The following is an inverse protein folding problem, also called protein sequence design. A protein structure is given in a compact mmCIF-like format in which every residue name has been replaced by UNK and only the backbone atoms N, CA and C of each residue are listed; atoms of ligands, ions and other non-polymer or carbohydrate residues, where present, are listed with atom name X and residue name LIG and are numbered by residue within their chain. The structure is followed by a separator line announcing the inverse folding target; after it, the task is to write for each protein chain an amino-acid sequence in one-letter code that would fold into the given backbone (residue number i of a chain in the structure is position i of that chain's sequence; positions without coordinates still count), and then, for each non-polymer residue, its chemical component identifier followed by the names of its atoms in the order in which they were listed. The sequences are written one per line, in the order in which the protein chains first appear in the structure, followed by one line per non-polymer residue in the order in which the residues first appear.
data_IF_847471728227
#
_entry.id   IF_847471728227
#
_cell.length_a   1.000
_cell.length_b   1.000
_cell.length_c   1.000
_cell.angle_alpha   90.00
_cell.angle_beta   90.00
_cell.angle_gamma   90.00
#
_symmetry.space_group_name_H-M   'P 1'
#
loop_
_entity.id
_entity.type
_entity.pdbx_description
1 polymer ?
#
# COMPACT_ATOMS: atom_id res chain seq x y z
N UNK A 1 -36.17 37.75 63.97
CA UNK A 1 -35.83 37.04 65.14
C UNK A 1 -34.74 36.09 64.53
N UNK A 2 -33.64 35.83 65.11
CA UNK A 2 -33.00 35.21 66.37
C UNK A 2 -32.70 33.89 65.86
N UNK A 3 -31.65 33.48 65.25
CA UNK A 3 -30.51 32.86 66.59
C UNK A 3 -29.19 32.68 65.56
N UNK A 4 -27.90 32.98 66.44
CA UNK A 4 -26.78 32.91 65.83
C UNK A 4 -26.37 30.78 66.48
N UNK A 5 -25.52 30.33 66.35
CA UNK A 5 -24.96 29.69 66.78
C UNK A 5 -23.73 29.21 66.60
N UNK A 6 -22.32 29.46 66.46
CA UNK A 6 -21.20 29.44 66.27
C UNK A 6 -21.09 28.08 66.73
N UNK A 7 -20.29 27.24 66.29
CA UNK A 7 -19.26 25.75 66.55
C UNK A 7 -18.01 25.97 66.05
N UNK A 8 -16.52 26.63 66.62
CA UNK A 8 -15.67 26.09 66.61
C UNK A 8 -14.42 25.26 65.41
N UNK A 9 -13.87 26.01 64.71
CA UNK A 9 -12.86 25.00 63.91
C UNK A 9 -12.05 24.21 65.03
N UNK A 10 -11.82 23.08 64.93
CA UNK A 10 -10.45 22.72 65.31
C UNK A 10 -9.77 21.83 64.21
N UNK A 11 -8.64 22.58 64.15
CA UNK A 11 -7.76 22.50 62.91
C UNK A 11 -6.75 21.24 63.49
N UNK A 12 -6.93 20.01 62.51
CA UNK A 12 -5.65 18.99 63.14
C UNK A 12 -5.11 18.70 61.54
N UNK A 13 -3.78 19.63 61.85
CA UNK A 13 -2.32 19.48 61.06
C UNK A 13 -2.26 17.73 61.09
N UNK A 14 -2.60 17.10 59.91
CA UNK A 14 -1.64 15.84 59.80
C UNK A 14 -0.76 16.30 59.00
N UNK A 15 0.12 15.77 58.96
CA UNK A 15 1.71 15.80 58.46
C UNK A 15 1.53 14.54 57.91
N UNK A 16 1.42 14.85 56.42
CA UNK A 16 1.83 13.52 55.02
C UNK A 16 3.00 13.56 55.33
N UNK A 17 4.17 12.97 55.93
CA UNK A 17 5.72 12.67 55.31
C UNK A 17 5.13 11.63 53.76
N UNK A 18 5.17 12.42 52.64
CA UNK A 18 5.53 11.70 51.35
C UNK A 18 6.83 11.04 51.52
N UNK A 19 6.90 9.68 51.57
CA UNK A 19 8.07 8.66 51.33
C UNK A 19 8.17 8.70 50.04
N UNK A 20 8.89 9.60 49.18
CA UNK A 20 8.91 9.28 47.86
C UNK A 20 10.19 8.45 47.70
N UNK A 21 9.41 6.58 47.24
CA UNK A 21 9.77 5.64 46.73
C UNK A 21 10.72 5.67 45.51
N UNK A 22 12.14 5.70 45.28
CA UNK A 22 12.76 5.53 43.73
C UNK A 22 11.80 4.98 43.20
N UNK A 23 11.33 5.00 42.06
CA UNK A 23 10.50 3.98 40.72
C UNK A 23 12.14 3.67 39.93
N UNK A 24 12.16 2.54 40.15
CA UNK A 24 13.24 2.10 39.32
C UNK A 24 12.59 1.45 38.01
N UNK A 25 12.95 2.12 37.26
CA UNK A 25 12.54 2.70 35.74
C UNK A 25 13.24 1.11 35.12
N UNK A 26 12.56 0.10 34.44
CA UNK A 26 13.05 -1.30 34.03
C UNK A 26 14.25 -0.25 32.94
N UNK A 27 15.41 -0.88 33.06
CA UNK A 27 16.41 -0.38 32.28
C UNK A 27 15.98 -1.32 31.28
N UNK A 28 15.13 -0.82 29.85
CA UNK A 28 15.24 -1.83 28.62
C UNK A 28 17.00 -2.12 28.47
N UNK A 29 17.02 -3.55 28.67
CA UNK A 29 18.25 -3.64 28.79
C UNK A 29 18.04 -3.86 27.12
N UNK A 30 19.30 -2.91 25.80
CA UNK A 30 19.20 -3.40 24.99
C UNK A 30 19.96 -4.87 24.55
N UNK A 31 18.85 -5.64 23.46
CA UNK A 31 19.24 -6.96 22.72
C UNK A 31 20.83 -7.07 22.61
N UNK A 32 21.42 -7.54 23.46
CA UNK A 32 22.96 -8.05 23.34
C UNK A 32 23.17 -8.43 22.02
N UNK A 33 23.81 -7.78 21.10
CA UNK A 33 24.47 -8.85 19.69
C UNK A 33 23.43 -9.41 19.25
N UNK A 34 22.57 -8.80 18.34
CA UNK A 34 22.13 -9.31 16.84
C UNK A 34 23.15 -9.39 16.31
N UNK A 35 23.25 -10.47 15.72
CA UNK A 35 24.79 -10.95 14.65
C UNK A 35 24.49 -9.67 13.50
N UNK A 36 25.64 -8.93 13.63
CA UNK A 36 25.89 -8.37 12.54
C UNK A 36 25.61 -9.08 11.12
N UNK A 37 24.67 -9.45 11.01
CA UNK A 37 24.27 -10.10 9.41
C UNK A 37 25.29 -10.07 8.43
N UNK A 38 26.83 -10.58 8.72
CA UNK A 38 27.46 -10.89 7.38
C UNK A 38 27.24 -9.50 6.17
N UNK A 39 27.72 -8.71 5.80
CA UNK A 39 27.57 -8.05 4.57
C UNK A 39 27.15 -9.11 3.28
N UNK A 40 25.72 -9.55 2.86
CA UNK A 40 25.88 -10.03 1.55
C UNK A 40 26.28 -8.79 0.48
N UNK A 41 26.26 -9.43 -0.75
CA UNK A 41 26.54 -8.78 -2.27
C UNK A 41 25.23 -7.74 -1.91
N UNK A 42 25.44 -5.85 -1.61
CA UNK A 42 24.58 -5.18 -1.97
C UNK A 42 23.75 -5.04 -2.94
N UNK A 43 22.07 -4.88 -2.86
CA UNK A 43 21.41 -5.11 -3.88
C UNK A 43 20.79 -3.35 -4.34
N UNK A 44 20.47 -3.09 -5.58
CA UNK A 44 20.48 -1.61 -5.52
C UNK A 44 18.93 -1.78 -5.35
N UNK A 45 18.37 -0.48 -5.19
CA UNK A 45 16.93 0.04 -5.11
C UNK A 45 16.16 -0.96 -6.18
N UNK A 46 16.47 -0.36 -7.34
CA UNK A 46 16.25 -0.55 -8.76
C UNK A 46 15.81 -2.10 -8.93
N UNK A 47 16.91 -2.94 -8.37
CA UNK A 47 16.91 -4.52 -8.94
C UNK A 47 15.92 -4.90 -7.58
N UNK A 48 15.59 -4.32 -6.31
CA UNK A 48 14.85 -4.75 -5.49
C UNK A 48 13.53 -4.39 -6.05
N UNK A 49 12.86 -3.30 -6.61
CA UNK A 49 11.70 -2.96 -6.72
C UNK A 49 11.29 -3.37 -8.11
N UNK A 50 12.60 -3.40 -8.86
CA UNK A 50 12.25 -4.47 -10.23
C UNK A 50 12.06 -6.22 -10.09
N UNK A 51 12.35 -6.69 -9.47
CA UNK A 51 12.13 -7.86 -8.65
C UNK A 51 10.79 -7.89 -8.43
N UNK A 52 10.36 -7.09 -7.48
CA UNK A 52 8.84 -6.92 -6.40
C UNK A 52 7.78 -6.79 -7.61
N UNK A 53 8.03 -5.87 -8.74
CA UNK A 53 6.89 -5.74 -9.72
C UNK A 53 7.26 -6.38 -10.96
N UNK A 54 8.00 -7.63 -11.17
CA UNK A 54 7.75 -8.61 -11.71
C UNK A 54 7.00 -9.65 -11.35
N UNK A 55 7.21 -9.78 -9.98
CA UNK A 55 6.63 -10.77 -9.10
C UNK A 55 5.45 -10.69 -9.57
N UNK A 56 4.82 -9.17 -9.38
CA UNK A 56 3.32 -8.60 -8.82
C UNK A 56 2.60 -8.96 -10.49
N UNK A 57 3.74 -8.33 -11.55
CA UNK A 57 3.21 -8.37 -13.07
C UNK A 57 2.63 -9.75 -13.34
N UNK A 58 3.42 -10.86 -12.91
CA UNK A 58 2.76 -12.60 -13.51
C UNK A 58 1.73 -12.45 -12.61
N UNK A 59 1.39 -12.09 -11.53
CA UNK A 59 0.03 -12.49 -10.98
C UNK A 59 -1.17 -11.85 -10.98
N UNK A 60 -0.93 -10.39 -11.91
CA UNK A 60 -2.16 -9.49 -11.94
C UNK A 60 -2.47 -10.11 -13.50
N UNK A 61 -1.34 -10.05 -14.26
CA UNK A 61 -1.66 -10.13 -15.69
C UNK A 61 -2.30 -11.35 -16.10
N UNK A 62 -2.10 -12.56 -15.10
CA UNK A 62 -2.28 -14.02 -15.07
C UNK A 62 -4.04 -14.09 -14.70
N UNK A 63 -4.06 -12.94 -13.66
CA UNK A 63 -5.63 -12.81 -13.18
C UNK A 63 -6.12 -12.56 -13.82
N UNK A 64 -6.00 -11.10 -14.77
CA UNK A 64 -6.79 -10.32 -15.64
C UNK A 64 -7.32 -11.16 -17.22
N UNK A 65 -5.85 -11.79 -17.10
CA UNK A 65 -6.25 -13.23 -18.42
C UNK A 65 -7.01 -14.13 -17.99
N UNK A 66 -7.68 -14.32 -16.97
CA UNK A 66 -8.13 -15.59 -16.44
C UNK A 66 -9.70 -15.37 -16.30
N UNK A 67 -10.06 -14.26 -16.10
CA UNK A 67 -11.23 -14.00 -16.86
C UNK A 67 -11.78 -13.93 -18.03
N UNK A 68 -12.92 -14.43 -18.27
CA UNK A 68 -13.71 -14.42 -19.56
C UNK A 68 -14.05 -13.38 -19.89
N UNK A 69 -13.72 -12.64 -21.04
CA UNK A 69 -14.59 -11.34 -21.86
C UNK A 69 -15.74 -11.16 -21.18
N UNK A 70 -16.83 -12.17 -21.41
CA UNK A 70 -18.56 -11.86 -21.18
C UNK A 70 -18.41 -11.67 -19.52
N UNK A 71 -17.78 -11.86 -19.00
CA UNK A 71 -17.23 -11.75 -16.88
C UNK A 71 -16.62 -10.46 -16.85
N UNK A 72 -16.21 -9.64 -17.95
CA UNK A 72 -15.14 -8.40 -17.48
C UNK A 72 -16.15 -7.88 -16.68
N UNK A 73 -17.50 -7.22 -17.22
CA UNK A 73 -18.15 -6.54 -16.14
C UNK A 73 -18.64 -6.78 -14.85
N UNK A 74 -18.24 -8.20 -14.67
CA UNK A 74 -19.06 -8.73 -12.98
C UNK A 74 -18.17 -7.73 -11.98
N UNK A 75 -19.36 -7.37 -11.22
CA UNK A 75 -19.22 -6.93 -10.08
C UNK A 75 -19.96 -7.54 -8.77
N UNK A 76 -19.76 -7.62 -7.84
CA UNK A 76 -20.67 -8.69 -6.37
C UNK A 76 -22.06 -7.46 -6.32
N UNK A 77 -22.98 -8.27 -6.07
CA UNK A 77 -23.89 -7.78 -5.68
C UNK A 77 -24.88 -8.58 -4.40
N UNK A 78 -24.16 -9.37 -4.21
CA UNK A 78 -25.21 -9.86 -2.98
C UNK A 78 -24.28 -9.28 -1.83
N UNK A 79 -24.83 -8.37 -0.65
CA UNK A 79 -24.02 -7.48 0.35
C UNK A 79 -24.09 -5.89 0.01
N UNK A 80 -23.29 -5.51 0.77
CA UNK A 80 -23.27 -3.96 0.78
C UNK A 80 -21.90 -3.85 -0.32
N UNK A 81 -22.45 -3.99 -1.94
CA UNK A 81 -21.31 -3.78 -2.99
C UNK A 81 -22.08 -2.84 -3.89
N UNK A 82 -22.90 -1.73 -3.36
CA UNK A 82 -23.50 -0.60 -4.34
C UNK A 82 -22.02 0.08 -4.56
N UNK A 83 -21.63 0.63 -5.73
CA UNK A 83 -20.76 1.57 -6.68
C UNK A 83 -19.11 1.04 -6.20
N UNK A 84 -18.51 -0.49 -6.42
CA UNK A 84 -17.88 -0.99 -6.29
C UNK A 84 -17.70 -1.44 -8.05
N UNK A 85 -16.09 -1.36 -8.08
CA UNK A 85 -15.25 -1.21 -9.37
C UNK A 85 -15.75 -2.47 -9.67
N UNK A 86 -16.09 -2.70 -11.22
CA UNK A 86 -16.20 -4.30 -11.84
C UNK A 86 -14.86 -4.89 -11.91
N UNK A 87 -14.69 -5.83 -12.21
CA UNK A 87 -13.38 -6.91 -12.80
C UNK A 87 -12.83 -5.60 -13.77
N UNK A 88 -13.25 -5.19 -14.64
CA UNK A 88 -12.77 -4.66 -16.05
C UNK A 88 -12.10 -3.45 -15.35
N UNK A 89 -13.21 -2.32 -14.73
CA UNK A 89 -12.19 -1.10 -13.74
C UNK A 89 -11.74 -1.42 -12.63
N UNK A 90 -11.21 -2.59 -12.62
CA UNK A 90 -10.18 -3.16 -11.41
C UNK A 90 -8.59 -2.94 -12.25
N UNK A 91 -9.03 -3.68 -13.14
CA UNK A 91 -7.64 -3.67 -13.89
C UNK A 91 -7.49 -2.39 -14.55
N UNK A 92 -8.65 -1.86 -15.26
CA UNK A 92 -7.85 -0.31 -15.75
C UNK A 92 -7.46 0.55 -14.74
N UNK A 93 -7.79 0.34 -13.35
CA UNK A 93 -7.82 1.47 -12.69
C UNK A 93 -6.16 1.09 -12.09
N UNK A 94 -5.87 -0.74 -12.06
CA UNK A 94 -4.37 -0.82 -11.59
C UNK A 94 -3.46 -0.19 -12.95
N UNK A 95 -3.61 -0.27 -14.53
CA UNK A 95 -3.25 -0.07 -15.31
C UNK A 95 -3.04 1.87 -15.35
N UNK A 96 -3.93 2.69 -15.26
CA UNK A 96 -3.91 3.88 -15.14
C UNK A 96 -3.65 4.45 -13.51
N UNK A 97 -3.27 3.75 -12.70
CA UNK A 97 -2.95 4.28 -11.64
C UNK A 97 -1.08 4.04 -11.04
N UNK A 98 -0.36 3.37 -11.94
CA UNK A 98 1.02 2.83 -12.27
C UNK A 98 1.15 4.22 -13.38
N UNK A 99 0.77 4.70 -14.71
CA UNK A 99 1.33 5.59 -14.89
C UNK A 99 1.17 7.21 -13.69
N UNK A 100 0.13 7.27 -13.17
CA UNK A 100 -0.29 8.59 -12.33
C UNK A 100 0.64 8.18 -11.41
N UNK A 101 1.44 7.24 -10.54
CA UNK A 101 2.51 7.03 -9.46
C UNK A 101 3.47 7.03 -10.11
N UNK A 102 3.88 6.96 -11.24
CA UNK A 102 5.62 6.97 -11.55
C UNK A 102 5.73 8.65 -12.52
N UNK A 103 4.71 9.27 -12.73
CA UNK A 103 4.84 10.36 -13.52
C UNK A 103 6.05 11.25 -13.47
N UNK A 104 6.11 11.32 -11.80
CA UNK A 104 7.28 11.89 -11.12
C UNK A 104 9.14 11.53 -11.40
N UNK A 105 8.77 10.41 -12.04
CA UNK A 105 10.49 10.10 -12.21
C UNK A 105 10.89 10.72 -13.22
N UNK A 106 10.56 11.40 -13.96
CA UNK A 106 11.02 12.42 -15.30
C UNK A 106 11.17 11.28 -16.20
N UNK A 107 10.44 10.42 -16.46
CA UNK A 107 9.56 9.71 -17.66
C UNK A 107 8.33 10.40 -18.26
N UNK A 108 8.39 10.18 -19.29
CA UNK A 108 6.76 10.64 -20.24
C UNK A 108 6.25 9.27 -20.63
N UNK A 109 4.79 9.68 -19.98
CA UNK A 109 4.41 7.92 -20.26
C UNK A 109 3.51 8.58 -22.17
N UNK A 110 3.77 7.03 -22.53
CA UNK A 110 3.19 7.24 -23.72
C UNK A 110 1.65 7.27 -24.03
N UNK A 111 1.16 7.27 -22.99
CA UNK A 111 -0.60 7.28 -23.30
C UNK A 111 -1.56 8.28 -22.14
N UNK A 112 -2.46 8.60 -22.42
CA UNK A 112 -3.53 9.31 -21.26
C UNK A 112 -3.73 8.29 -20.89
N UNK A 113 -3.59 8.35 -19.31
CA UNK A 113 -3.93 7.58 -18.36
C UNK A 113 -5.50 7.65 -18.14
N UNK A 114 -6.71 8.57 -18.84
CA UNK A 114 -7.59 8.99 -18.81
C UNK A 114 -8.40 8.26 -19.43
N UNK A 115 -7.76 7.88 -20.67
CA UNK A 115 -8.08 6.85 -21.83
C UNK A 115 -8.29 5.52 -21.58
N UNK A 116 -7.47 4.80 -20.37
CA UNK A 116 -7.10 3.86 -20.14
C UNK A 116 -8.94 3.34 -19.47
N UNK A 117 -8.82 3.82 -18.41
CA UNK A 117 -10.41 3.76 -17.50
C UNK A 117 -11.48 4.11 -18.24
N UNK A 118 -11.10 4.45 -19.52
CA UNK A 118 -12.95 4.18 -20.96
C UNK A 118 -12.32 2.64 -21.29
N UNK A 119 -11.47 1.90 -21.57
CA UNK A 119 -11.43 0.69 -21.95
C UNK A 119 -12.45 -0.18 -21.86
N UNK A 120 -13.22 -0.98 -22.75
CA UNK A 120 -14.13 -1.80 -22.81
C UNK A 120 -13.95 -3.21 -23.32
N UNK A 121 -12.90 -3.48 -24.15
CA UNK A 121 -12.64 -4.81 -24.40
C UNK A 121 -11.41 -5.63 -23.80
N UNK A 122 -12.15 -6.55 -23.32
CA UNK A 122 -10.78 -7.33 -22.66
C UNK A 122 -9.33 -7.24 -23.14
N UNK A 123 -9.34 -7.62 -24.49
CA UNK A 123 -7.95 -7.65 -25.00
C UNK A 123 -7.11 -6.13 -24.71
N UNK A 124 -8.29 -5.08 -24.88
CA UNK A 124 -7.29 -3.57 -24.95
C UNK A 124 -6.76 -3.49 -23.73
N UNK A 125 -7.74 -3.55 -22.86
CA UNK A 125 -7.78 -3.88 -21.07
C UNK A 125 -6.31 -4.86 -20.64
N UNK A 126 -6.63 -5.68 -21.06
CA UNK A 126 -5.38 -6.69 -20.91
C UNK A 126 -3.66 -5.90 -21.29
N UNK A 127 -3.96 -5.66 -22.79
CA UNK A 127 -2.92 -4.97 -23.21
C UNK A 127 -2.14 -3.84 -22.37
N UNK A 128 -2.91 -3.03 -21.86
CA UNK A 128 -3.08 -1.72 -21.32
C UNK A 128 -2.38 -1.64 -20.01
N UNK A 129 -2.74 -2.51 -19.29
CA UNK A 129 -2.12 -3.45 -18.28
C UNK A 129 -0.58 -3.60 -18.56
N UNK A 130 -0.38 -4.60 -19.28
CA UNK A 130 0.96 -4.79 -19.54
C UNK A 130 2.04 -3.20 -20.08
N UNK A 131 1.55 -2.60 -20.91
CA UNK A 131 1.91 -1.31 -21.45
C UNK A 131 2.52 -0.76 -19.70
N UNK A 132 1.52 -0.54 -18.94
CA UNK A 132 1.95 0.18 -17.77
C UNK A 132 2.49 -0.38 -16.61
N UNK A 133 2.71 -2.08 -16.80
CA UNK A 133 3.87 -2.53 -16.26
C UNK A 133 5.35 -2.20 -16.73
N UNK A 134 5.41 -2.40 -18.64
CA UNK A 134 6.41 -1.91 -18.85
C UNK A 134 7.16 -0.21 -18.69
N UNK A 135 5.84 0.29 -18.21
CA UNK A 135 6.62 2.02 -17.64
C UNK A 135 6.68 1.66 -16.36
N UNK A 136 6.28 0.99 -15.45
CA UNK A 136 6.49 0.96 -13.79
C UNK A 136 7.89 0.60 -14.00
N UNK A 137 8.37 -0.38 -14.55
CA UNK A 137 9.77 -1.05 -14.89
C UNK A 137 10.67 -0.29 -15.19
N UNK A 138 10.75 0.48 -16.47
CA UNK A 138 11.35 1.55 -16.85
C UNK A 138 11.72 2.84 -16.12
N UNK A 139 10.28 3.45 -14.85
CA UNK A 139 10.57 4.22 -13.72
C UNK A 139 11.45 3.38 -12.48
N UNK A 140 11.12 2.31 -12.11
CA UNK A 140 11.76 2.31 -11.32
C UNK A 140 13.57 1.71 -11.33
N UNK A 141 13.76 1.41 -13.08
CA UNK A 141 14.97 1.43 -13.08
C UNK A 141 16.18 2.64 -12.84
N UNK A 142 15.33 3.98 -12.83
CA UNK A 142 15.64 5.08 -12.18
C UNK A 142 15.81 5.22 -10.99
N UNK A 143 15.81 4.55 -10.16
CA UNK A 143 15.77 4.26 -8.75
C UNK A 143 17.36 3.86 -8.14
N UNK A 144 18.33 4.44 -7.85
CA UNK A 144 19.85 4.80 -7.18
C UNK A 144 19.89 4.91 -5.72
N UNK A 145 21.08 4.37 -5.26
CA UNK A 145 21.03 4.79 -3.63
C UNK A 145 20.88 5.88 -3.06
N UNK A 146 21.05 7.00 -3.60
CA UNK A 146 21.31 8.30 -3.65
C UNK A 146 20.07 9.17 -3.95
N UNK A 147 19.15 9.01 -4.99
CA UNK A 147 18.10 9.40 -4.99
C UNK A 147 16.74 9.00 -4.44
N UNK A 148 17.27 7.19 -4.12
CA UNK A 148 15.80 6.12 -3.62
C UNK A 148 14.87 7.50 -2.25
N UNK A 149 15.51 8.35 -1.60
CA UNK A 149 15.02 8.80 -0.72
C UNK A 149 15.12 9.91 -0.63
N UNK A 150 15.19 10.87 -1.86
CA UNK A 150 15.35 12.06 -2.32
C UNK A 150 13.90 13.05 -2.21
N UNK A 151 13.22 13.78 -1.68
CA UNK A 151 12.22 13.87 -1.57
C UNK A 151 11.83 15.08 -2.80
N UNK A 152 11.14 14.73 -3.96
CA UNK A 152 10.78 15.47 -4.48
C UNK A 152 8.98 16.13 -5.27
N UNK A 153 8.67 16.46 -5.62
CA UNK A 153 6.99 17.41 -5.60
C UNK A 153 6.72 18.16 -4.56
N UNK A 154 5.51 19.11 -4.40
CA UNK A 154 4.77 19.50 -3.98
C UNK A 154 4.59 18.45 -2.21
N UNK A 155 4.36 17.22 -2.61
CA UNK A 155 4.08 16.51 -1.80
C UNK A 155 5.19 15.79 -0.97
N UNK A 156 6.30 15.93 -1.39
CA UNK A 156 7.91 15.84 -0.83
C UNK A 156 7.90 13.92 -0.77
N UNK A 157 7.30 13.61 -2.40
CA UNK A 157 7.49 12.43 -1.60
C UNK A 157 9.30 11.59 -1.93
N UNK A 158 8.93 10.53 -2.09
CA UNK A 158 10.01 9.55 -2.51
C UNK A 158 10.10 8.50 -3.66
N UNK A 159 10.87 8.25 -3.99
CA UNK A 159 11.14 7.43 -5.67
C UNK A 159 10.56 6.17 -5.26
N UNK A 160 11.58 6.02 -3.70
CA UNK A 160 11.05 4.36 -2.79
C UNK A 160 9.77 4.48 -2.51
N UNK A 161 9.38 5.35 -1.37
CA UNK A 161 8.16 5.56 -1.36
C UNK A 161 7.14 5.20 -2.51
N UNK A 162 7.21 6.30 -3.23
CA UNK A 162 6.34 5.33 -4.63
C UNK A 162 5.78 4.38 -5.38
N UNK A 163 7.32 3.64 -5.32
CA UNK A 163 7.51 2.63 -5.66
C UNK A 163 6.78 1.27 -4.79
N UNK A 164 6.66 1.62 -3.54
CA UNK A 164 6.53 0.78 -2.39
C UNK A 164 4.77 1.00 -2.50
N UNK A 165 4.48 2.30 -2.87
CA UNK A 165 2.84 2.95 -3.00
C UNK A 165 2.00 2.27 -4.31
N UNK A 166 2.63 2.46 -4.73
CA UNK A 166 2.48 1.27 -6.34
C UNK A 166 2.28 -0.29 -6.51
N UNK A 167 2.97 -0.86 -5.46
CA UNK A 167 3.26 -2.48 -4.98
C UNK A 167 1.94 -2.19 -4.05
N UNK A 168 1.83 -1.50 -2.92
CA UNK A 168 0.73 -1.61 -1.74
C UNK A 168 -0.97 -1.51 -2.40
N UNK A 169 -0.63 -0.46 -3.47
CA UNK A 169 -2.10 -0.25 -4.40
C UNK A 169 -2.81 -0.92 -5.28
N UNK A 170 -1.91 -1.77 -5.94
CA UNK A 170 -1.71 -2.73 -6.58
C UNK A 170 -2.40 -4.24 -6.25
N UNK A 171 -1.39 -4.50 -5.26
CA UNK A 171 -1.78 -5.70 -4.26
C UNK A 171 -3.23 -5.68 -3.49
N UNK A 172 -3.84 -4.35 -3.16
CA UNK A 172 -5.09 -4.17 -2.67
C UNK A 172 -6.11 -4.95 -4.04
N UNK A 173 -5.59 -4.16 -4.94
CA UNK A 173 -7.17 -4.70 -6.50
C UNK A 173 -6.65 -6.00 -6.79
N UNK A 174 -5.34 -6.62 -6.40
CA UNK A 174 -5.37 -7.60 -6.97
C UNK A 174 -6.16 -8.75 -5.72
N UNK A 175 -5.88 -8.52 -4.87
CA UNK A 175 -7.00 -9.06 -4.16
C UNK A 175 -8.11 -8.95 -4.23
N UNK A 176 -8.79 -8.03 -4.21
CA UNK A 176 -10.64 -7.99 -5.15
C UNK A 176 -10.27 -8.28 -6.22
N UNK A 177 -9.54 -8.48 -7.37
CA UNK A 177 -9.46 -9.33 -8.49
C UNK A 177 -9.52 -10.86 -8.10
N UNK A 178 -8.44 -11.54 -7.31
CA UNK A 178 -8.79 -12.50 -6.71
C UNK A 178 -10.18 -13.37 -6.21
N UNK A 179 -10.96 -12.25 -5.43
CA UNK A 179 -12.36 -12.96 -4.94
C UNK A 179 -13.28 -12.91 -6.41
N UNK A 180 -12.97 -11.66 -7.33
CA UNK A 180 -13.77 -11.68 -8.00
C UNK A 180 -13.77 -13.36 -9.35
N UNK A 181 -12.76 -13.88 -9.44
CA UNK A 181 -12.24 -14.71 -9.87
C UNK A 181 -13.13 -16.13 -9.71
N UNK A 182 -12.60 -16.10 -8.00
CA UNK A 182 -13.57 -17.12 -7.19
C UNK A 182 -15.23 -17.02 -7.01
N UNK A 183 -15.75 -15.97 -7.19
CA UNK A 183 -16.89 -15.78 -7.37
C UNK A 183 -18.05 -16.15 -8.64
N UNK A 184 -16.86 -16.28 -9.79
CA UNK A 184 -16.86 -16.99 -10.89
C UNK A 184 -16.89 -18.09 -11.24
N UNK A 185 -16.00 -19.27 -10.27
CA UNK A 185 -15.88 -20.19 -10.30
C UNK A 185 -14.37 -20.59 -10.63
N UNK A 186 -14.16 -19.45 -10.95
CA UNK A 186 -12.47 -19.25 -11.81
C UNK A 186 -11.44 -19.77 -10.16
N UNK A 187 -10.77 -20.77 -10.29
CA UNK A 187 -9.15 -21.06 -9.80
C UNK A 187 -8.06 -19.74 -10.12
N UNK A 188 -8.07 -18.92 -9.24
CA UNK A 188 -6.67 -17.63 -9.45
C UNK A 188 -5.47 -18.28 -10.04
N UNK A 189 -4.83 -17.92 -11.18
CA UNK A 189 -3.68 -18.66 -11.50
C UNK A 189 -2.79 -19.31 -10.13
N UNK A 190 -2.42 -17.82 -9.58
CA UNK A 190 -1.36 -18.48 -8.11
C UNK A 190 -2.25 -19.56 -7.17
N UNK A 191 -3.23 -19.91 -7.15
CA UNK A 191 -3.63 -20.66 -6.19
C UNK A 191 -3.28 -22.28 -6.87
N UNK A 192 -3.47 -22.56 -8.11
CA UNK A 192 -3.48 -23.32 -9.41
C UNK A 192 -1.90 -24.35 -8.71
N UNK A 193 -2.61 -25.77 -8.22
CA UNK A 193 -1.54 -26.82 -8.29
C UNK A 193 -0.69 -27.38 -9.83
#
# INVERSE_FOLDING_TARGET
MRTKSCFAAVRMFAICTLLSSPALSPAFAAPADVPVRLAGAQTSPAQVYGKLFSSQQEEVVAAAEAMPADKYNFAPTNGTFQGVRTFAQQVTHIASSQYYFFTGFGLKPSVDSDAIDKLTSKDEIVKALKDSYAFAHQAVETITPENAFEQFGEHKNTRAGIAAMGLAHTNDHYGQMVVYLRMNGIIPPASRK
#
